data_IF_221020933633
#
_entry.id   IF_221020933633
#
_cell.length_a   1.000
_cell.length_b   1.000
_cell.length_c   1.000
_cell.angle_alpha   90.00
_cell.angle_beta   90.00
_cell.angle_gamma   90.00
#
_symmetry.space_group_name_H-M   'P 1'
#
loop_
_entity.id
_entity.type
_entity.pdbx_description
1 polymer ?
#
# COMPACT_ATOMS: atom_id res chain seq x y z
N UNK A 1 15.07 -5.60 -6.32
CA UNK A 1 14.00 -4.78 -6.76
C UNK A 1 13.23 -5.70 -7.78
N UNK A 2 12.33 -5.80 -8.15
CA UNK A 2 12.08 -6.27 -9.02
C UNK A 2 12.34 -5.87 -11.11
N UNK A 3 11.99 -4.42 -11.14
CA UNK A 3 12.58 -3.94 -12.39
C UNK A 3 14.64 -4.11 -12.16
N UNK A 4 15.44 -4.44 -11.27
CA UNK A 4 16.66 -4.76 -10.87
C UNK A 4 16.99 -6.65 -11.67
N UNK A 5 15.94 -7.24 -11.07
CA UNK A 5 15.79 -8.84 -11.30
C UNK A 5 15.45 -9.06 -13.01
N UNK A 6 14.44 -8.21 -13.85
CA UNK A 6 14.41 -8.31 -14.84
C UNK A 6 15.25 -7.48 -15.94
N UNK A 7 16.55 -6.96 -15.80
CA UNK A 7 17.33 -6.87 -15.84
C UNK A 7 17.31 -6.19 -17.85
N UNK A 8 16.72 -5.42 -18.09
CA UNK A 8 16.07 -5.26 -19.44
C UNK A 8 17.00 -4.04 -19.88
N UNK A 9 17.75 -4.27 -21.16
CA UNK A 9 18.44 -3.04 -22.09
C UNK A 9 17.15 -1.88 -22.45
N UNK A 10 16.00 -2.31 -22.53
CA UNK A 10 14.94 -1.47 -22.53
C UNK A 10 14.51 -0.37 -21.39
N UNK A 11 15.01 -0.55 -20.15
CA UNK A 11 14.51 0.14 -19.01
C UNK A 11 15.40 -0.04 -17.82
N UNK A 12 16.29 0.76 -17.21
CA UNK A 12 16.86 0.59 -15.72
C UNK A 12 15.97 1.34 -14.56
N UNK A 13 16.45 0.88 -13.56
CA UNK A 13 15.81 0.93 -12.04
C UNK A 13 16.40 2.43 -11.72
N UNK A 14 15.54 3.58 -11.90
CA UNK A 14 15.76 5.22 -11.59
C UNK A 14 15.99 5.25 -10.03
N UNK A 15 15.81 4.58 -8.79
CA UNK A 15 15.54 5.50 -7.37
C UNK A 15 14.07 5.74 -7.05
N UNK A 16 14.53 6.86 -6.45
CA UNK A 16 13.58 7.64 -5.71
C UNK A 16 13.66 8.84 -6.78
N UNK A 17 11.64 8.53 -6.87
CA UNK A 17 11.28 9.80 -7.93
C UNK A 17 11.53 10.96 -7.68
N UNK A 18 11.69 11.47 -6.17
CA UNK A 18 11.96 12.80 -5.60
C UNK A 18 13.32 13.50 -5.86
N UNK A 19 14.22 12.14 -6.41
CA UNK A 19 15.65 12.91 -6.75
C UNK A 19 15.57 12.95 -8.04
N UNK A 20 14.74 13.32 -8.71
CA UNK A 20 14.67 13.88 -10.25
C UNK A 20 13.82 14.95 -10.28
N UNK A 21 13.14 15.47 -9.40
CA UNK A 21 11.99 16.17 -9.48
C UNK A 21 12.91 17.67 -10.55
N UNK A 22 14.13 18.16 -9.89
CA UNK A 22 14.36 19.09 -10.51
C UNK A 22 15.76 19.34 -11.26
N UNK A 23 15.87 17.44 -12.16
CA UNK A 23 16.61 17.60 -13.26
C UNK A 23 15.95 18.82 -14.39
N UNK A 24 17.20 19.02 -15.31
CA UNK A 24 16.90 20.02 -15.89
C UNK A 24 16.29 19.05 -17.30
N UNK A 25 14.73 20.43 -18.05
CA UNK A 25 14.20 19.18 -18.96
C UNK A 25 15.09 19.30 -20.17
N UNK A 26 16.40 19.56 -19.98
CA UNK A 26 17.55 19.01 -21.01
C UNK A 26 18.03 17.66 -21.08
N UNK A 27 17.19 16.98 -20.16
CA UNK A 27 17.64 15.35 -20.08
C UNK A 27 16.68 14.78 -21.16
N UNK A 28 17.33 14.32 -22.15
CA UNK A 28 17.00 13.00 -22.95
C UNK A 28 16.43 11.91 -22.75
N UNK A 29 15.73 11.94 -21.07
CA UNK A 29 15.76 10.57 -20.33
C UNK A 29 13.83 10.88 -20.04
N UNK A 30 13.10 9.35 -20.45
CA UNK A 30 12.08 9.12 -19.95
C UNK A 30 11.81 8.83 -18.98
N UNK A 31 10.60 8.66 -18.02
CA UNK A 31 10.56 8.45 -16.93
C UNK A 31 9.24 7.80 -17.20
N UNK A 32 9.25 6.48 -15.96
CA UNK A 32 8.33 5.85 -16.12
C UNK A 32 7.82 6.01 -13.95
N UNK A 33 7.20 6.58 -13.88
CA UNK A 33 6.96 6.67 -12.15
C UNK A 33 5.72 6.15 -12.12
N UNK A 34 5.94 4.81 -10.87
CA UNK A 34 5.04 4.21 -10.25
C UNK A 34 4.61 4.41 -8.39
N UNK A 35 3.22 5.29 -9.04
CA UNK A 35 2.40 6.34 -7.48
C UNK A 35 1.84 4.67 -6.91
N UNK A 36 2.25 4.82 -5.98
CA UNK A 36 0.83 3.77 -5.08
C UNK A 36 0.86 4.80 -4.00
N UNK A 37 -1.28 4.63 -4.61
CA UNK A 37 -2.17 5.41 -3.51
C UNK A 37 -3.53 4.77 -3.33
N UNK A 38 -3.35 4.68 -1.66
CA UNK A 38 -2.25 4.81 -0.68
C UNK A 38 -1.11 4.65 -0.58
N UNK A 39 0.16 4.85 -0.28
CA UNK A 39 1.34 4.58 0.20
C UNK A 39 1.29 3.33 0.49
N UNK A 40 2.54 2.94 0.41
CA UNK A 40 2.94 1.63 1.39
C UNK A 40 4.11 1.81 1.20
N UNK A 41 4.50 2.08 2.72
CA UNK A 41 4.25 1.68 4.18
C UNK A 41 3.12 2.78 4.69
N UNK A 42 3.13 3.88 4.47
CA UNK A 42 2.47 5.14 5.22
C UNK A 42 0.95 5.03 5.18
N UNK A 43 0.38 4.52 4.22
CA UNK A 43 -1.47 4.77 3.91
C UNK A 43 -1.66 6.33 3.19
N UNK A 44 -0.94 7.13 3.08
CA UNK A 44 -0.79 8.66 2.16
C UNK A 44 -1.50 8.61 0.61
N UNK A 45 -2.65 8.90 0.71
CA UNK A 45 -3.06 9.76 -0.95
C UNK A 45 -1.77 10.04 -1.63
N UNK A 46 -1.39 9.38 -2.89
CA UNK A 46 0.17 10.24 -3.41
C UNK A 46 -0.74 10.66 -4.75
N UNK A 47 -0.05 11.50 -5.24
CA UNK A 47 0.23 12.23 -6.92
C UNK A 47 1.68 12.05 -7.26
N UNK A 48 1.79 11.87 -8.44
CA UNK A 48 3.25 12.20 -9.19
C UNK A 48 3.95 13.30 -8.83
N UNK A 49 5.32 12.71 -8.57
CA UNK A 49 6.15 14.21 -8.29
C UNK A 49 6.68 14.48 -9.46
N UNK A 50 7.01 13.87 -10.64
CA UNK A 50 7.39 14.10 -11.86
C UNK A 50 6.74 14.52 -13.07
N UNK A 51 6.86 15.68 -13.35
CA UNK A 51 6.17 16.05 -14.63
C UNK A 51 6.83 16.46 -15.89
N UNK A 52 6.06 16.52 -16.74
CA UNK A 52 5.78 16.87 -18.43
C UNK A 52 6.07 15.49 -19.35
N UNK A 53 6.42 15.99 -20.32
CA UNK A 53 5.44 14.58 -21.81
C UNK A 53 6.46 14.00 -21.62
N UNK A 54 7.69 13.76 -21.56
CA UNK A 54 8.56 12.41 -21.32
C UNK A 54 8.13 11.07 -19.78
N UNK A 55 7.34 11.66 -18.90
CA UNK A 55 6.98 11.35 -17.73
C UNK A 55 5.71 10.31 -18.29
N UNK A 56 5.50 9.00 -17.80
CA UNK A 56 4.87 8.16 -17.89
C UNK A 56 4.49 7.45 -16.36
N UNK A 57 3.20 7.12 -16.09
CA UNK A 57 2.81 7.05 -14.70
C UNK A 57 2.14 6.19 -14.50
N UNK A 58 2.21 5.09 -13.71
CA UNK A 58 2.07 3.66 -13.10
C UNK A 58 0.86 3.54 -11.75
N UNK A 59 -0.50 4.49 -11.45
CA UNK A 59 -0.91 3.75 -10.36
C UNK A 59 -1.26 2.43 -9.51
N UNK A 60 -0.29 2.35 -9.18
CA UNK A 60 -1.02 1.05 -7.75
C UNK A 60 -2.04 1.68 -7.01
N UNK A 61 -3.17 0.86 -7.25
CA UNK A 61 -4.47 1.59 -6.42
C UNK A 61 -4.57 0.27 -5.43
N UNK A 62 -3.96 -0.50 -5.13
CA UNK A 62 -4.42 -1.65 -4.39
C UNK A 62 -4.73 -1.55 -3.05
N UNK A 63 -4.66 -0.68 -2.62
CA UNK A 63 -5.36 0.22 -0.96
C UNK A 63 -6.31 1.12 -1.14
N UNK A 64 -6.49 1.49 -2.65
CA UNK A 64 -7.95 2.86 -2.40
C UNK A 64 -9.37 2.21 -2.57
N UNK A 65 -9.35 1.62 -1.16
CA UNK A 65 -11.06 1.05 -1.39
C UNK A 65 -10.77 1.51 0.28
N UNK A 66 -12.58 1.69 0.55
CA UNK A 66 -13.23 2.17 1.32
C UNK A 66 -12.63 1.52 2.64
N UNK A 67 -11.80 0.23 2.78
CA UNK A 67 -11.17 -0.22 4.08
C UNK A 67 -10.06 0.30 4.61
N UNK A 68 -9.45 1.05 3.65
CA UNK A 68 -8.04 1.84 3.96
C UNK A 68 -8.21 3.04 4.09
N UNK A 69 -8.96 4.12 3.45
CA UNK A 69 -8.84 5.16 2.97
C UNK A 69 -10.39 5.84 3.13
N UNK A 70 -10.60 6.97 3.06
CA UNK A 70 -12.07 7.51 2.30
C UNK A 70 -11.67 7.90 1.16
N UNK A 71 -12.75 7.31 0.49
CA UNK A 71 -12.32 8.00 -1.07
C UNK A 71 -12.86 8.69 -1.33
N UNK A 72 -12.01 10.02 -1.72
CA UNK A 72 -12.45 11.54 -2.30
C UNK A 72 -12.99 11.64 -3.50
N UNK A 73 -12.44 10.39 -4.74
CA UNK A 73 -13.72 10.42 -5.97
C UNK A 73 -12.77 9.47 -6.84
N UNK A 74 -14.05 9.35 -8.00
CA UNK A 74 -13.34 7.90 -8.64
C UNK A 74 -11.79 8.54 -9.24
N UNK A 75 -11.34 7.26 -8.77
CA UNK A 75 -9.75 7.53 -9.61
C UNK A 75 -9.76 7.81 -11.50
N UNK A 76 -9.34 8.49 -11.75
CA UNK A 76 -8.99 8.27 -13.46
C UNK A 76 -7.98 8.87 -14.20
N UNK A 77 -6.40 8.23 -14.17
CA UNK A 77 -5.20 7.94 -14.68
C UNK A 77 -5.22 7.21 -15.52
N UNK A 78 -4.31 7.47 -16.31
CA UNK A 78 -4.06 6.55 -17.73
C UNK A 78 -3.66 5.42 -17.93
N UNK A 79 -3.35 4.79 -16.37
CA UNK A 79 -3.14 3.35 -16.00
C UNK A 79 -2.72 3.05 -14.26
N UNK A 80 -3.83 2.21 -14.28
CA UNK A 80 -4.14 2.09 -12.72
C UNK A 80 -4.45 0.64 -12.90
N UNK A 81 -4.11 0.08 -11.64
CA UNK A 81 -3.52 -1.07 -11.03
C UNK A 81 -3.92 -1.37 -10.06
N UNK A 82 -4.93 -2.39 -10.00
CA UNK A 82 -6.18 -2.87 -8.72
C UNK A 82 -5.44 -4.69 -8.33
N UNK A 83 -5.87 -5.47 -6.92
CA UNK A 83 -6.17 -6.83 -6.83
C UNK A 83 -6.72 -7.44 -6.04
N UNK A 84 -7.67 -8.49 -6.27
CA UNK A 84 -8.13 -9.05 -5.08
C UNK A 84 -7.23 -9.19 -4.16
N UNK A 85 -6.02 -9.15 -4.13
CA UNK A 85 -5.49 -9.44 -2.83
C UNK A 85 -5.25 -8.29 -1.52
N UNK A 86 -5.27 -7.29 -1.44
CA UNK A 86 -6.08 -6.13 -0.45
C UNK A 86 -7.64 -5.81 -1.09
N UNK A 87 -8.70 -5.92 -2.11
CA UNK A 87 -9.65 -5.67 -2.20
C UNK A 87 -10.59 -6.78 -1.18
N UNK A 88 -10.43 -8.12 -1.57
CA UNK A 88 -10.98 -9.28 -1.17
C UNK A 88 -9.95 -10.23 0.47
N UNK A 89 -8.83 -10.30 0.51
CA UNK A 89 -7.58 -10.49 1.03
C UNK A 89 -7.51 -12.09 0.58
N UNK A 90 -8.12 -11.84 -0.91
CA UNK A 90 -7.40 -13.47 -1.71
C UNK A 90 -6.10 -13.26 -2.77
N UNK A 91 -5.33 -12.93 -1.72
CA UNK A 91 -4.13 -12.76 -2.05
C UNK A 91 -3.22 -14.18 -2.66
N UNK A 92 -4.07 -15.16 -2.13
CA UNK A 92 -3.39 -16.49 -3.03
C UNK A 92 -4.37 -17.15 -4.53
N UNK A 93 -4.89 -16.16 -4.93
CA UNK A 93 -5.79 -16.16 -6.24
C UNK A 93 -5.00 -15.74 -7.13
N UNK A 94 -3.76 -15.09 -6.81
CA UNK A 94 -3.14 -14.19 -7.76
C UNK A 94 -3.83 -13.55 -8.91
N UNK A 95 -4.75 -12.73 -8.95
CA UNK A 95 -5.35 -12.45 -9.37
C UNK A 95 -5.54 -10.42 -9.13
N UNK A 96 -4.96 -10.01 -10.05
CA UNK A 96 -5.49 -8.29 -10.34
C UNK A 96 -5.87 -7.90 -11.87
N UNK A 97 -5.58 -6.46 -11.71
CA UNK A 97 -6.43 -6.21 -13.32
C UNK A 97 -5.95 -4.77 -13.52
N UNK A 98 -6.24 -4.46 -14.50
CA UNK A 98 -5.12 -2.97 -14.90
C UNK A 98 -6.63 -2.19 -15.90
N UNK A 99 -6.86 -1.04 -15.42
CA UNK A 99 -7.51 -0.03 -16.84
C UNK A 99 -6.36 0.87 -17.29
N UNK A 100 -6.37 0.92 -18.21
CA UNK A 100 -5.20 1.59 -19.32
C UNK A 100 -6.44 2.25 -20.42
N UNK A 101 -5.88 3.56 -20.41
CA UNK A 101 -6.71 4.34 -21.69
C UNK A 101 -6.12 4.39 -22.89
N UNK A 102 -4.68 4.42 -23.07
CA UNK A 102 -3.89 3.82 -23.95
C UNK A 102 -4.20 3.02 -25.06
N UNK A 103 -4.86 2.69 -26.26
CA UNK A 103 -4.49 1.41 -26.94
C UNK A 103 -3.13 0.84 -27.13
N UNK A 104 -2.13 1.67 -27.38
CA UNK A 104 -0.82 1.01 -27.74
C UNK A 104 -0.10 0.38 -26.55
N UNK A 105 -0.74 0.95 -25.33
CA UNK A 105 -0.30 0.50 -23.84
C UNK A 105 -1.04 -0.81 -23.68
N UNK A 106 -2.10 -0.63 -23.93
CA UNK A 106 -3.14 -2.03 -23.68
C UNK A 106 -2.66 -3.17 -24.38
N UNK A 107 -2.08 -2.91 -25.28
CA UNK A 107 -1.94 -3.74 -26.83
C UNK A 107 -0.53 -4.58 -26.07
N UNK A 108 0.36 -3.97 -25.35
CA UNK A 108 1.37 -4.00 -25.30
C UNK A 108 1.10 -4.83 -24.13
N UNK A 109 0.38 -4.76 -23.09
CA UNK A 109 0.50 -5.70 -22.00
C UNK A 109 -0.56 -6.65 -22.32
N UNK A 110 -0.95 -6.83 -23.02
CA UNK A 110 -1.99 -8.09 -23.60
C UNK A 110 -1.18 -9.06 -23.92
N UNK A 111 -0.18 -8.32 -25.22
CA UNK A 111 0.31 -9.65 -25.89
C UNK A 111 1.95 -9.76 -24.79
N UNK A 112 2.08 -8.70 -23.87
CA UNK A 112 3.11 -9.68 -22.44
C UNK A 112 2.30 -10.59 -21.74
N UNK A 113 0.86 -10.78 -21.39
CA UNK A 113 0.90 -11.58 -20.86
C UNK A 113 0.11 -12.73 -21.35
N UNK A 114 -0.14 -12.96 -23.19
CA UNK A 114 -0.56 -14.13 -23.73
C UNK A 114 1.60 -14.65 -24.10
N UNK A 115 2.28 -13.94 -23.87
CA UNK A 115 3.88 -14.62 -24.59
C UNK A 115 4.46 -15.04 -23.07
N UNK A 116 3.80 -14.20 -21.76
CA UNK A 116 4.44 -14.71 -20.08
C UNK A 116 3.67 -15.88 -19.55
N UNK A 117 2.38 -15.89 -19.77
CA UNK A 117 1.63 -17.11 -19.37
C UNK A 117 0.58 -17.13 -19.72
N UNK A 118 0.13 -16.90 -21.36
CA UNK A 118 -1.10 -17.53 -22.24
C UNK A 118 -2.67 -16.93 -21.30
N UNK A 119 -2.65 -15.87 -20.76
CA UNK A 119 -3.41 -15.34 -19.83
C UNK A 119 -3.41 -15.55 -18.83
N UNK A 120 -4.43 -15.26 -17.99
CA UNK A 120 -4.86 -15.92 -16.57
C UNK A 120 -5.22 -16.82 -16.42
N UNK A 121 -5.52 -17.69 -15.07
CA UNK A 121 -5.72 -18.92 -14.65
C UNK A 121 -7.51 -18.93 -14.89
N UNK A 122 -8.28 -19.43 -16.01
CA UNK A 122 -9.44 -19.75 -15.65
C UNK A 122 -10.33 -19.97 -14.04
N UNK A 123 -9.79 -20.69 -13.27
CA UNK A 123 -10.17 -21.06 -11.43
C UNK A 123 -10.40 -19.37 -11.15
N UNK A 124 -9.15 -18.53 -11.23
CA UNK A 124 -8.96 -17.61 -10.47
C UNK A 124 -9.82 -16.20 -11.35
N UNK A 125 -9.96 -16.74 -12.39
CA UNK A 125 -11.01 -15.42 -13.35
C UNK A 125 -12.52 -15.72 -12.70
N UNK A 126 -13.17 -17.22 -12.45
CA UNK A 126 -14.25 -17.74 -11.92
C UNK A 126 -14.06 -17.42 -10.63
N UNK A 127 -13.35 -17.59 -9.49
CA UNK A 127 -13.37 -17.22 -8.39
C UNK A 127 -14.21 -15.94 -8.13
N UNK A 128 -12.94 -14.63 -8.67
CA UNK A 128 -12.76 -13.30 -8.78
C UNK A 128 -14.43 -13.13 -9.42
N UNK A 129 -14.73 -13.62 -10.41
CA UNK A 129 -16.30 -13.23 -10.48
C UNK A 129 -17.56 -13.42 -9.23
N UNK A 130 -17.64 -14.36 -8.99
CA UNK A 130 -18.04 -14.42 -7.64
C UNK A 130 -18.01 -13.92 -6.40
N UNK A 131 -16.59 -13.48 -6.08
CA UNK A 131 -16.37 -12.75 -4.83
C UNK A 131 -16.93 -11.56 -5.46
N UNK A 132 -16.62 -10.78 -6.68
CA UNK A 132 -16.88 -9.38 -6.98
C UNK A 132 -18.53 -9.56 -6.50
N UNK A 133 -19.24 -10.26 -7.44
CA UNK A 133 -20.96 -9.93 -7.51
C UNK A 133 -20.94 -10.55 -5.90
N UNK A 134 -20.33 -11.07 -5.05
CA UNK A 134 -20.86 -11.06 -3.76
C UNK A 134 -20.60 -9.85 -3.12
N UNK A 135 -19.28 -8.98 -3.06
CA UNK A 135 -19.32 -7.76 -2.50
C UNK A 135 -20.03 -7.09 -2.91
N UNK A 136 -20.35 -6.50 -4.63
CA UNK A 136 -21.74 -5.91 -5.32
C UNK A 136 -23.07 -5.91 -4.70
N UNK A 137 -23.08 -6.88 -3.40
CA UNK A 137 -24.11 -7.11 -2.38
C UNK A 137 -24.61 -5.31 -2.08
N UNK A 138 -25.95 -5.17 -2.23
CA UNK A 138 -26.28 -3.85 -1.22
C UNK A 138 -24.68 -2.89 -0.99
N UNK A 139 -24.77 -2.92 -2.68
CA UNK A 139 -23.37 -1.96 -3.01
C UNK A 139 -22.25 -1.79 -1.98
N UNK A 140 -22.14 -3.09 -1.72
CA UNK A 140 -20.72 -3.09 -0.64
C UNK A 140 -20.65 -2.51 0.24
N UNK A 141 -22.14 -1.78 1.39
CA UNK A 141 -21.80 -1.14 2.42
C UNK A 141 -21.48 -2.36 3.28
N UNK A 142 -22.20 -3.06 3.66
CA UNK A 142 -21.56 -4.19 4.78
C UNK A 142 -20.37 -4.73 4.80
N UNK A 143 -19.63 -5.02 3.02
CA UNK A 143 -18.53 -5.57 3.20
C UNK A 143 -17.24 -4.53 3.86
N UNK A 144 -17.37 -3.23 2.91
CA UNK A 144 -16.53 -1.79 2.97
C UNK A 144 -16.90 -1.67 4.54
N UNK A 145 -18.03 -1.47 4.70
CA UNK A 145 -18.05 -1.43 6.43
C UNK A 145 -17.47 -2.03 7.69
N UNK A 146 -17.23 -3.44 7.40
CA UNK A 146 -16.71 -4.37 8.08
C UNK A 146 -15.28 -3.71 8.28
N UNK A 147 -14.84 -4.17 6.86
CA UNK A 147 -13.52 -3.57 6.68
C UNK A 147 -12.79 -2.30 7.64
N UNK A 148 -13.21 -1.39 7.12
CA UNK A 148 -13.17 0.39 7.68
C UNK A 148 -13.80 0.16 9.23
N UNK A 149 -14.39 -0.60 9.72
CA UNK A 149 -14.71 -0.32 11.36
C UNK A 149 -13.18 -1.50 11.43
N UNK A 150 -13.17 -2.48 11.42
CA UNK A 150 -12.16 -3.58 12.01
C UNK A 150 -10.61 -3.00 11.72
N UNK A 151 -10.28 -2.01 10.75
CA UNK A 151 -8.97 -1.48 10.54
C UNK A 151 -9.15 -0.19 11.65
N UNK A 152 -9.57 0.50 11.56
CA UNK A 152 -9.82 1.90 12.49
C UNK A 152 -9.62 1.07 13.59
N UNK A 153 -10.74 0.39 14.54
CA UNK A 153 -10.62 -0.31 15.70
C UNK A 153 -8.87 -0.51 15.79
N UNK A 154 -8.07 -1.49 14.89
CA UNK A 154 -6.92 -1.85 15.22
C UNK A 154 -5.60 -0.69 15.14
N UNK A 155 -6.55 0.30 14.53
CA UNK A 155 -5.21 1.83 14.53
C UNK A 155 -5.62 2.31 15.59
N UNK A 156 -6.57 2.06 16.19
CA UNK A 156 -6.97 3.43 17.61
C UNK A 156 -5.99 2.62 18.72
N UNK A 157 -6.39 1.15 18.68
CA UNK A 157 -5.88 0.73 19.34
C UNK A 157 -3.94 0.44 19.76
N UNK A 158 -3.63 0.37 18.64
CA UNK A 158 -2.43 0.36 18.24
C UNK A 158 -1.37 1.84 18.43
N UNK A 159 -2.55 2.68 18.13
CA UNK A 159 -2.20 4.46 18.70
C UNK A 159 -1.91 4.74 19.62
N UNK A 160 -2.99 3.87 20.41
CA UNK A 160 -3.38 4.42 21.91
C UNK A 160 -1.93 3.85 22.90
N UNK A 161 -1.41 2.52 22.49
CA UNK A 161 -0.65 1.54 22.87
C UNK A 161 0.80 2.56 22.90
N UNK A 162 1.30 2.92 21.35
CA UNK A 162 2.40 3.49 21.48
C UNK A 162 2.47 4.60 22.02
N UNK A 163 1.28 5.35 22.02
CA UNK A 163 1.35 7.15 22.88
C UNK A 163 1.58 7.34 24.12
N UNK A 164 1.70 5.59 24.81
CA UNK A 164 2.03 5.44 26.30
C UNK A 164 3.79 6.21 26.16
N UNK A 165 4.63 6.01 25.30
CA UNK A 165 5.76 5.62 25.48
C UNK A 165 6.15 7.24 24.51
N UNK A 166 7.90 7.47 24.80
CA UNK A 166 8.25 8.50 24.60
C UNK A 166 9.53 7.62 23.12
N UNK A 167 9.37 6.73 23.33
CA UNK A 167 10.53 5.75 22.33
C UNK A 167 10.32 5.33 21.04
N UNK A 168 8.70 5.77 20.53
CA UNK A 168 8.00 5.55 19.69
C UNK A 168 7.45 6.25 18.90
N UNK A 169 7.02 6.84 17.25
CA UNK A 169 6.64 7.71 16.87
C UNK A 169 6.00 6.43 15.49
N UNK A 170 4.44 6.72 15.33
CA UNK A 170 3.75 6.34 14.57
C UNK A 170 3.30 7.19 13.04
N UNK A 171 3.29 7.22 11.87
CA UNK A 171 2.41 7.69 11.10
C UNK A 171 1.39 8.46 11.60
N UNK A 172 1.53 9.98 10.73
CA UNK A 172 0.18 10.61 10.98
C UNK A 172 -0.63 11.03 9.82
N UNK A 173 -1.77 10.34 9.94
CA UNK A 173 -2.87 10.46 9.11
C UNK A 173 -4.12 11.17 9.55
N UNK A 174 -4.56 12.05 8.85
CA UNK A 174 -5.80 12.73 9.21
C UNK A 174 -7.08 12.47 8.54
N UNK A 175 -8.11 12.79 9.32
CA UNK A 175 -9.67 12.44 8.90
C UNK A 175 -9.61 13.22 7.57
N UNK A 176 -10.44 12.42 6.26
CA UNK A 176 -10.79 13.18 5.44
C UNK A 176 -12.61 12.67 4.98
N UNK A 177 -12.95 13.40 3.56
CA UNK A 177 -14.07 12.79 3.29
C UNK A 177 -13.93 12.11 2.69
N UNK A 178 -14.91 10.77 3.16
CA UNK A 178 -15.38 9.64 1.89
C UNK A 178 -16.66 9.99 1.26
N UNK A 179 -16.74 9.53 -0.46
CA UNK A 179 -18.05 9.86 -0.90
C UNK A 179 -18.76 8.59 -0.65
N UNK A 180 -17.90 7.19 -0.64
CA UNK A 180 -18.48 6.16 -0.64
C UNK A 180 -19.46 6.16 0.65
N UNK A 181 -18.96 5.95 1.74
CA UNK A 181 -19.64 6.43 3.18
C UNK A 181 -20.71 7.87 3.48
N UNK A 182 -20.50 8.84 2.34
CA UNK A 182 -21.13 10.09 2.07
C UNK A 182 -20.67 10.79 3.92
N UNK A 183 -19.36 10.75 4.24
CA UNK A 183 -18.97 11.15 5.75
C UNK A 183 -17.68 11.46 5.53
N UNK A 184 -17.39 12.20 6.61
CA UNK A 184 -16.11 12.14 7.53
C UNK A 184 -15.76 10.96 7.94
N UNK A 185 -14.31 9.77 6.86
CA UNK A 185 -13.92 8.92 8.11
C UNK A 185 -12.50 8.99 8.65
N UNK A 186 -12.72 8.61 9.91
CA UNK A 186 -11.13 8.32 10.61
C UNK A 186 -10.08 7.65 9.69
N UNK A 187 -8.79 7.24 10.04
CA UNK A 187 -7.68 6.75 9.30
C UNK A 187 -7.71 5.46 9.93
N UNK A 188 -7.49 4.32 8.27
CA UNK A 188 -8.03 3.09 8.96
C UNK A 188 -6.90 2.34 8.10
N UNK A 189 -5.60 2.65 7.81
CA UNK A 189 -4.70 2.34 7.22
C UNK A 189 -4.03 0.36 7.36
N UNK A 190 -3.57 -0.11 6.29
CA UNK A 190 -3.34 -1.57 6.05
C UNK A 190 -2.30 -1.95 7.26
N UNK A 191 -1.51 -0.92 7.24
CA UNK A 191 0.16 -0.56 8.09
C UNK A 191 0.53 0.21 9.28
N UNK A 192 1.03 -0.32 10.44
CA UNK A 192 1.64 0.57 11.14
C UNK A 192 2.83 1.13 10.79
N UNK A 193 3.10 2.42 9.98
CA UNK A 193 4.85 2.85 10.40
C UNK A 193 5.39 3.42 11.35
N UNK A 194 5.88 2.39 12.18
CA UNK A 194 6.31 2.87 13.59
C UNK A 194 8.04 3.02 13.33
N UNK A 195 8.55 4.47 14.33
CA UNK A 195 9.75 5.03 13.81
C UNK A 195 10.24 4.33 15.53
N UNK A 196 11.43 4.30 15.68
CA UNK A 196 12.54 3.99 16.87
C UNK A 196 12.99 5.70 16.93
N UNK A 197 12.31 6.60 17.52
CA UNK A 197 13.21 7.91 18.34
C UNK A 197 14.42 7.82 18.58
N UNK A 198 14.90 7.10 19.98
CA UNK A 198 15.68 7.52 20.39
C UNK A 198 17.54 7.49 19.73
N UNK A 199 18.23 7.44 19.95
CA UNK A 199 19.12 8.16 19.40
C UNK A 199 19.61 6.66 18.98
N UNK A 200 20.24 6.23 20.06
CA UNK A 200 21.00 4.80 19.69
C UNK A 200 20.46 3.69 18.88
N UNK A 201 19.13 3.82 18.94
CA UNK A 201 18.26 2.93 18.26
C UNK A 201 18.71 3.01 16.46
N UNK A 202 18.99 2.21 16.17
CA UNK A 202 19.34 2.44 14.78
C UNK A 202 18.89 1.77 13.78
N UNK A 203 18.19 0.55 14.05
CA UNK A 203 17.64 -0.84 13.61
C UNK A 203 16.71 -0.84 14.42
N UNK A 204 15.47 -0.52 14.27
CA UNK A 204 14.29 -0.51 14.89
C UNK A 204 13.55 -2.02 14.63
N UNK A 205 13.88 -2.67 13.68
CA UNK A 205 12.99 -3.90 13.45
C UNK A 205 14.14 -4.95 14.48
N UNK A 206 15.53 -4.21 14.45
CA UNK A 206 15.99 -5.73 15.63
C UNK A 206 15.35 -5.07 17.13
N UNK A 207 15.19 -3.67 17.51
CA UNK A 207 14.60 -3.75 18.89
C UNK A 207 13.11 -4.44 19.09
N UNK A 208 12.27 -4.08 17.79
CA UNK A 208 10.96 -4.83 18.11
C UNK A 208 11.12 -6.51 17.73
N UNK A 209 12.03 -7.10 17.14
CA UNK A 209 12.21 -8.48 17.11
C UNK A 209 12.76 -8.97 18.48
N UNK A 210 13.79 -8.21 19.60
CA UNK A 210 13.71 -8.65 20.86
C UNK A 210 12.54 -8.76 21.57
N UNK A 211 11.46 -8.10 21.36
CA UNK A 211 9.96 -7.85 22.22
C UNK A 211 9.37 -9.30 21.63
N UNK A 212 9.90 -9.66 20.53
CA UNK A 212 9.06 -10.63 19.71
C UNK A 212 8.21 -10.01 18.88
N UNK A 213 7.96 -9.27 18.56
CA UNK A 213 7.53 -8.19 17.18
C UNK A 213 8.35 -8.36 16.05
N UNK A 214 7.89 -9.03 14.74
CA UNK A 214 8.28 -9.11 13.48
C UNK A 214 7.33 -8.40 12.27
N UNK A 215 8.50 -7.56 12.06
CA UNK A 215 8.35 -6.10 10.78
C UNK A 215 8.88 -6.22 9.50
N UNK A 216 8.65 -5.48 8.62
CA UNK A 216 9.79 -5.01 7.67
C UNK A 216 9.99 -3.78 8.04
N UNK A 217 11.51 -3.82 7.54
CA UNK A 217 12.60 -3.02 8.05
C UNK A 217 12.45 -1.86 7.05
N UNK A 218 12.71 -0.96 7.28
CA UNK A 218 12.93 0.60 6.58
C UNK A 218 13.54 0.67 5.38
N UNK A 219 14.51 0.16 5.18
CA UNK A 219 15.20 0.18 4.06
C UNK A 219 14.88 -0.27 3.03
N UNK A 220 13.64 -2.12 3.28
CA UNK A 220 12.86 -2.07 2.33
C UNK A 220 12.33 -1.27 1.18
N UNK A 221 11.83 0.01 1.91
CA UNK A 221 10.86 1.19 1.38
C UNK A 221 11.67 2.35 1.39
N UNK A 222 13.22 1.73 0.92
CA UNK A 222 13.95 3.47 0.72
C UNK A 222 13.79 4.45 1.83
N UNK A 223 13.66 3.72 3.21
CA UNK A 223 13.67 4.71 4.12
C UNK A 223 14.78 4.15 5.33
N UNK A 224 14.74 4.61 6.31
CA UNK A 224 15.54 4.80 7.51
C UNK A 224 15.35 3.44 8.04
N UNK A 225 16.61 2.82 8.79
CA UNK A 225 15.94 1.71 9.53
C UNK A 225 15.33 1.62 10.93
N UNK A 226 15.39 2.84 11.43
CA UNK A 226 14.73 3.14 12.36
C UNK A 226 13.35 3.54 12.20
N UNK A 227 12.77 2.95 10.67
CA UNK A 227 11.45 2.67 10.40
C UNK A 227 10.99 1.24 10.53
N UNK A 228 10.05 0.94 10.79
CA UNK A 228 9.23 -0.71 10.86
C UNK A 228 8.05 -0.65 10.01
N UNK A 229 7.38 -1.46 9.16
CA UNK A 229 6.19 -1.72 8.84
C UNK A 229 4.91 -2.94 9.89
N UNK A 230 4.47 -2.34 10.24
CA UNK A 230 3.72 -3.73 11.37
C UNK A 230 2.27 -4.02 10.53
N UNK A 231 2.32 -5.16 10.20
CA UNK A 231 1.32 -5.83 9.43
C UNK A 231 -0.40 -5.08 10.51
N UNK A 232 -1.35 -4.57 10.46
CA UNK A 232 -2.53 -4.52 10.64
C UNK A 232 -3.61 -5.25 9.85
N UNK A 233 -3.23 -5.76 8.73
CA UNK A 233 -4.73 -6.89 7.74
C UNK A 233 -4.22 -8.46 7.85
N UNK A 234 -4.09 -8.39 9.34
CA UNK A 234 -3.86 -10.22 9.40
C UNK A 234 -4.67 -10.73 10.07
N UNK A 235 -4.52 -11.76 10.80
CA UNK A 235 -6.13 -12.40 11.63
C UNK A 235 -6.03 -11.54 12.99
N UNK A 236 -6.96 -11.87 13.80
CA UNK A 236 -7.38 -11.36 15.24
C UNK A 236 -5.87 -11.48 16.02
N UNK A 237 -5.95 -13.01 16.17
CA UNK A 237 -4.83 -13.52 17.23
C UNK A 237 -3.12 -12.93 16.83
N UNK A 238 -2.73 -12.60 15.63
CA UNK A 238 -1.44 -11.81 15.32
C UNK A 238 -1.76 -10.51 15.49
N UNK A 239 -2.90 -9.59 15.49
CA UNK A 239 -2.89 -8.47 16.25
C UNK A 239 -2.89 -8.05 17.68
N UNK A 240 -3.58 -9.32 18.19
CA UNK A 240 -3.96 -9.10 19.71
C UNK A 240 -2.08 -9.55 20.23
N UNK A 241 -1.77 -10.24 19.61
CA UNK A 241 -0.12 -10.99 20.25
C UNK A 241 0.90 -9.56 19.77
N UNK A 242 0.65 -8.87 18.69
CA UNK A 242 1.19 -7.23 18.23
C UNK A 242 0.95 -6.67 19.12
N UNK A 243 -0.10 -6.23 19.81
CA UNK A 243 -0.55 -5.42 20.74
C UNK A 243 -0.10 -5.54 22.25
N UNK A 244 -0.23 -7.12 22.62
CA UNK A 244 0.04 -7.45 24.06
C UNK A 244 1.84 -6.67 23.93
N UNK A 245 2.66 -7.79 22.96
CA UNK A 245 3.84 -7.46 22.97
C UNK A 245 4.60 -5.85 23.08
N UNK A 246 3.89 -4.84 21.69
CA UNK A 246 3.52 -3.66 21.78
C UNK A 246 3.61 -2.72 23.95
N UNK A 247 2.29 -3.15 24.24
CA UNK A 247 2.05 -2.85 25.46
C UNK A 247 2.98 -3.28 26.72
N UNK A 248 3.64 -4.19 26.45
CA UNK A 248 4.65 -5.30 27.27
C UNK A 248 6.10 -4.33 27.10
N UNK A 249 6.46 -4.02 25.76
CA UNK A 249 7.40 -3.06 25.71
C UNK A 249 7.35 -1.77 26.19
N UNK A 250 6.34 -1.10 25.51
CA UNK A 250 5.76 -0.09 25.90
C UNK A 250 6.16 0.51 27.45
N UNK A 251 5.72 -0.34 28.22
CA UNK A 251 5.49 -0.50 30.04
C UNK A 251 7.16 -0.43 30.49
N UNK A 252 7.87 -1.42 30.04
CA UNK A 252 9.53 -0.90 30.62
C UNK A 252 9.86 0.29 30.60
N UNK A 253 9.52 1.04 29.62
CA UNK A 253 10.17 2.68 29.69
C UNK A 253 10.08 3.19 30.71
#
# INVERSE_FOLDING_TARGET
MQTEVYNSLNFKWGGDASSWKNKPDSSTENFIEVVTSPSNPEGELREPVLEGSSVKTIYDYAYYWPHYTGISSPANTDLMIFTLSKLTGHGGSRFGWAFVKDKAVYERMANYLEVNSVGASQDAQLRALVLLRTVLKDEGREFFGFGHKTLRERWVMLSRSLSKSKRFSLQKLSPHNCSFFNKVTDPSPAYGWVKCVREEEHDCAAVLKSAGILGKKGSYFSADDKYVRLNLIGNQDDFDLLLRRIDALVSQE
#
